data_IF_115108527161
#
_entry.id   IF_115108527161
#
_cell.length_a   1.000
_cell.length_b   1.000
_cell.length_c   1.000
_cell.angle_alpha   90.00
_cell.angle_beta   90.00
_cell.angle_gamma   90.00
#
_symmetry.space_group_name_H-M   'P 1'
#
loop_
_entity.id
_entity.type
_entity.pdbx_description
1 polymer ?
#
# COMPACT_ATOMS: atom_id res chain seq x y z
N UNK A 1 -5.16 -8.45 -5.71
CA UNK A 1 -3.46 -8.68 -5.98
C UNK A 1 -3.17 -10.14 -5.83
N UNK A 2 -2.01 -10.74 -6.39
CA UNK A 2 -1.32 -11.92 -6.11
C UNK A 2 -1.25 -12.41 -5.09
N UNK A 3 -1.42 -13.59 -4.35
CA UNK A 3 -1.49 -14.88 -2.98
C UNK A 3 -0.08 -14.82 -2.60
N UNK A 4 0.76 -14.86 -1.79
CA UNK A 4 1.83 -14.82 -0.92
C UNK A 4 2.20 -16.20 -1.13
N UNK A 5 2.99 -17.08 -1.73
CA UNK A 5 3.46 -18.30 -1.14
C UNK A 5 4.07 -18.84 -0.30
N UNK A 6 4.02 -19.49 1.38
CA UNK A 6 4.41 -19.47 2.25
C UNK A 6 6.24 -20.41 2.11
N UNK A 7 5.92 -21.51 1.10
CA UNK A 7 6.51 -22.51 0.28
C UNK A 7 7.89 -21.83 -0.43
N UNK A 8 8.14 -20.43 -1.02
CA UNK A 8 9.01 -20.29 -1.35
C UNK A 8 9.99 -19.95 -0.90
N UNK A 9 11.23 -20.43 -1.25
CA UNK A 9 12.64 -20.59 -1.10
C UNK A 9 14.00 -21.03 -2.39
N UNK A 10 15.17 -20.07 -2.33
CA UNK A 10 15.10 -18.98 -1.33
C UNK A 10 14.10 -17.84 -1.27
N UNK A 11 13.62 -16.95 -0.81
CA UNK A 11 12.87 -15.90 -0.19
C UNK A 11 13.83 -14.51 -0.91
N UNK A 12 12.99 -13.59 -1.70
CA UNK A 12 13.38 -12.27 -1.65
C UNK A 12 12.32 -11.18 -1.53
N UNK A 13 12.32 -10.75 -0.27
CA UNK A 13 11.83 -10.03 -0.18
C UNK A 13 12.40 -8.29 -0.10
N UNK A 14 11.05 -7.49 -0.75
CA UNK A 14 11.55 -6.19 -0.84
C UNK A 14 10.38 -5.18 -0.37
N UNK A 15 10.72 -4.02 0.81
CA UNK A 15 10.04 -3.23 1.30
C UNK A 15 9.93 -1.81 1.08
N UNK A 16 9.47 -0.88 1.53
CA UNK A 16 9.26 0.02 1.77
C UNK A 16 8.18 1.04 2.01
N UNK A 17 8.60 2.23 2.01
CA UNK A 17 7.42 3.15 2.88
C UNK A 17 7.53 4.73 2.13
N UNK A 18 6.82 5.61 2.71
CA UNK A 18 7.22 7.25 1.60
C UNK A 18 7.14 7.34 0.21
N UNK A 19 6.12 7.08 0.28
CA UNK A 19 5.35 7.08 -1.05
C UNK A 19 4.92 8.14 -1.85
N UNK A 20 5.29 8.97 -2.24
CA UNK A 20 4.71 10.54 -2.95
C UNK A 20 3.82 9.84 -4.03
N UNK A 21 2.61 9.55 -4.15
CA UNK A 21 1.90 9.15 -5.03
C UNK A 21 1.61 10.09 -6.30
N UNK A 22 1.54 11.53 -6.11
CA UNK A 22 1.71 12.89 -7.00
C UNK A 22 3.35 12.80 -7.68
N UNK A 23 4.21 12.24 -7.83
CA UNK A 23 5.14 11.70 -8.15
C UNK A 23 5.31 10.32 -9.05
N UNK A 24 6.18 10.68 -10.36
CA UNK A 24 6.87 9.34 -10.96
C UNK A 24 6.77 8.15 -10.43
N UNK A 25 6.35 6.67 -10.23
CA UNK A 25 6.00 5.87 -9.30
C UNK A 25 7.38 4.87 -10.02
N UNK A 26 8.32 5.48 -10.65
CA UNK A 26 9.35 4.65 -11.92
C UNK A 26 10.31 3.98 -10.98
N UNK A 27 10.19 4.18 -9.61
CA UNK A 27 11.02 3.01 -8.39
C UNK A 27 10.49 1.62 -8.62
N UNK A 28 9.43 1.35 -8.58
CA UNK A 28 9.10 0.08 -8.98
C UNK A 28 9.32 -0.44 -10.19
N UNK A 29 9.81 -0.40 -11.19
CA UNK A 29 11.08 -0.68 -12.12
C UNK A 29 11.95 -1.55 -11.66
N UNK A 30 12.92 -0.06 -10.81
CA UNK A 30 13.55 -0.32 -10.45
C UNK A 30 14.36 -1.80 -9.36
N UNK A 31 13.29 -1.95 -8.49
CA UNK A 31 12.35 -2.91 -7.60
C UNK A 31 12.45 -4.24 -7.93
N UNK A 32 11.41 -3.95 -9.36
CA UNK A 32 11.28 -5.10 -9.94
C UNK A 32 12.14 -5.92 -10.51
N UNK A 33 13.26 -5.13 -10.93
CA UNK A 33 14.70 -5.61 -11.54
C UNK A 33 15.47 -7.06 -10.60
N UNK A 34 15.12 -6.14 -9.64
CA UNK A 34 15.75 -7.40 -8.36
C UNK A 34 15.01 -8.68 -8.42
N UNK A 35 13.32 -8.91 -8.54
CA UNK A 35 13.36 -9.79 -8.68
C UNK A 35 12.50 -10.43 -7.87
N UNK A 36 11.38 -9.88 -6.80
CA UNK A 36 11.56 -10.30 -4.91
C UNK A 36 10.07 -10.92 -5.29
N UNK A 37 9.89 -11.73 -4.38
CA UNK A 37 8.99 -13.06 -4.58
C UNK A 37 8.04 -12.16 -3.27
N UNK A 38 7.75 -10.80 -2.41
CA UNK A 38 7.04 -10.15 -1.93
C UNK A 38 7.41 -8.73 -2.26
N UNK A 39 6.86 -8.00 -1.67
CA UNK A 39 6.53 -6.96 -1.16
C UNK A 39 6.21 -6.24 -0.13
N UNK A 40 6.75 -5.57 0.84
CA UNK A 40 6.21 -5.19 2.10
C UNK A 40 5.95 -3.79 1.74
N UNK A 41 4.22 -3.35 1.82
CA UNK A 41 4.66 -1.88 2.34
C UNK A 41 4.92 -1.70 4.37
N UNK A 42 5.37 -0.91 4.16
CA UNK A 42 6.14 -0.30 5.64
C UNK A 42 5.01 1.10 6.51
N UNK A 43 4.33 1.47 5.21
CA UNK A 43 3.59 2.64 5.87
C UNK A 43 4.04 3.87 5.07
N UNK A 44 3.11 5.43 4.71
CA UNK A 44 3.19 6.14 4.24
C UNK A 44 2.90 5.89 3.00
N UNK A 45 2.08 4.91 2.42
CA UNK A 45 1.58 4.24 1.52
C UNK A 45 1.37 5.51 -0.31
N UNK A 46 0.66 5.90 0.28
CA UNK A 46 -0.11 7.48 0.10
C UNK A 46 0.13 9.08 1.23
N UNK A 47 0.38 10.14 0.84
CA UNK A 47 0.48 10.86 1.97
C UNK A 47 -1.21 11.60 1.87
N UNK A 48 -1.60 10.72 2.57
CA UNK A 48 -3.22 10.73 3.04
C UNK A 48 -4.31 11.54 4.13
N UNK A 49 -3.27 12.61 4.82
CA UNK A 49 -3.72 13.67 5.61
C UNK A 49 -5.15 14.50 5.36
N UNK A 50 -5.86 13.64 5.47
CA UNK A 50 -7.49 13.72 5.08
C UNK A 50 -8.59 12.91 5.82
N UNK A 51 -10.07 13.64 6.39
CA UNK A 51 -11.05 12.83 6.92
C UNK A 51 -11.59 12.59 5.79
N UNK A 52 -11.91 13.09 4.22
CA UNK A 52 -12.84 12.85 3.51
C UNK A 52 -12.39 11.41 2.85
N UNK A 53 -13.11 11.04 2.47
CA UNK A 53 -13.04 9.55 2.47
C UNK A 53 -12.73 9.32 0.40
N UNK A 54 -13.35 10.15 -0.22
CA UNK A 54 -13.15 10.48 -1.57
C UNK A 54 -11.53 11.22 -2.10
N UNK A 55 -11.14 11.75 -0.99
CA UNK A 55 -9.76 12.16 -1.10
C UNK A 55 -8.79 11.27 -0.83
N UNK A 56 -8.88 10.17 0.20
CA UNK A 56 -8.18 8.97 0.66
C UNK A 56 -8.15 8.02 -0.43
N UNK A 57 -9.32 7.69 -0.82
CA UNK A 57 -9.63 6.79 -1.98
C UNK A 57 -9.00 7.38 -3.56
N UNK A 58 -9.23 8.73 -3.88
CA UNK A 58 -8.46 8.97 -4.83
C UNK A 58 -6.82 9.30 -4.60
N UNK A 59 -6.24 9.21 -3.70
CA UNK A 59 -5.42 9.18 -3.43
C UNK A 59 -4.53 7.48 -3.81
N UNK A 60 -5.10 6.95 -3.20
CA UNK A 60 -4.98 5.13 -3.00
C UNK A 60 -4.90 5.04 -4.66
N UNK A 61 -6.01 5.41 -5.48
CA UNK A 61 -6.40 5.15 -7.14
C UNK A 61 -5.37 5.83 -7.90
N UNK A 62 -4.51 6.91 -7.68
CA UNK A 62 -3.49 7.55 -8.00
C UNK A 62 -2.25 6.38 -7.81
N UNK A 63 -2.09 5.73 -6.61
CA UNK A 63 -1.07 4.71 -6.67
C UNK A 63 -1.39 3.32 -8.11
N UNK A 64 -2.46 3.05 -7.58
CA UNK A 64 -2.83 1.92 -8.25
C UNK A 64 -3.29 1.72 -9.91
N UNK A 65 -3.36 2.91 -10.21
CA UNK A 65 -2.97 3.79 -11.40
C UNK A 65 -1.89 3.72 -12.35
N UNK A 66 -1.05 4.00 -11.42
CA UNK A 66 0.52 3.91 -12.20
C UNK A 66 1.21 2.81 -12.94
N UNK A 67 1.39 3.36 -14.05
CA UNK A 67 1.62 1.83 -14.98
C UNK A 67 2.90 1.27 -14.49
N UNK A 68 3.93 1.76 -13.81
CA UNK A 68 5.07 1.08 -13.01
C UNK A 68 4.45 0.33 -11.59
N UNK A 69 3.66 0.91 -10.85
CA UNK A 69 3.59 -0.13 -9.92
C UNK A 69 2.01 -1.28 -10.12
N UNK A 70 1.02 -1.08 -11.43
CA UNK A 70 0.10 -1.80 -11.57
C UNK A 70 0.82 -2.96 -12.18
N UNK A 71 2.13 -2.60 -13.11
CA UNK A 71 2.76 -4.05 -13.83
C UNK A 71 3.33 -4.44 -12.74
N UNK A 72 4.08 -4.09 -11.51
CA UNK A 72 4.32 -4.67 -10.69
C UNK A 72 3.63 -5.24 -9.59
N UNK A 73 2.77 -5.06 -9.62
CA UNK A 73 1.26 -5.53 -8.87
C UNK A 73 1.07 -6.94 -9.13
N UNK A 74 1.25 -7.00 -10.86
CA UNK A 74 0.45 -8.13 -11.10
C UNK A 74 1.54 -9.13 -11.23
N UNK A 75 2.85 -8.96 -11.00
CA UNK A 75 3.59 -9.73 -10.64
C UNK A 75 4.15 -10.36 -9.10
N UNK A 76 4.31 -9.79 -8.10
CA UNK A 76 4.80 -9.15 -7.39
C UNK A 76 3.69 -9.30 -6.09
N UNK A 77 3.11 -10.35 -5.32
CA UNK A 77 2.60 -10.68 -3.79
C UNK A 77 2.40 -9.45 -3.44
N UNK A 78 1.48 -8.66 -2.43
CA UNK A 78 1.53 -7.08 -1.80
C UNK A 78 1.19 -7.68 -0.30
N UNK A 79 1.33 -7.15 0.47
CA UNK A 79 1.47 -7.17 1.93
C UNK A 79 1.51 -5.97 2.51
N UNK A 80 1.27 -5.64 3.59
CA UNK A 80 1.52 -3.84 4.40
C UNK A 80 0.70 -3.55 5.28
N UNK A 81 1.14 -2.71 6.04
CA UNK A 81 1.06 -1.50 7.18
C UNK A 81 0.73 -0.40 6.39
N UNK A 82 0.41 0.52 7.38
CA UNK A 82 -0.17 1.98 7.26
C UNK A 82 1.00 2.80 8.27
N UNK A 83 1.15 3.86 7.88
CA UNK A 83 1.20 4.84 9.20
C UNK A 83 0.41 6.39 9.31
N UNK A 84 1.30 7.33 9.89
CA UNK A 84 0.27 8.62 10.33
C UNK A 84 -0.63 8.64 8.69
N UNK A 85 0.11 9.28 7.95
CA UNK A 85 -0.22 9.68 6.78
C UNK A 85 -1.38 8.94 5.96
N UNK A 86 -1.40 7.59 6.22
CA UNK A 86 -2.49 6.81 5.75
C UNK A 86 -3.62 6.75 6.36
N UNK A 87 -3.15 7.35 7.90
CA UNK A 87 -4.34 6.98 9.22
C UNK A 87 -4.99 8.59 8.40
N UNK A 88 -4.61 9.16 8.53
CA UNK A 88 -5.47 10.60 7.82
C UNK A 88 -4.57 11.88 8.63
N UNK A 89 -3.70 11.77 9.38
CA UNK A 89 -2.81 12.59 9.96
C UNK A 89 -1.63 12.93 10.24
N UNK A 90 -0.87 13.76 9.82
CA UNK A 90 0.69 13.67 10.29
C UNK A 90 0.87 14.03 11.68
N UNK A 91 2.09 12.90 12.32
CA UNK A 91 2.06 13.09 13.50
C UNK A 91 0.57 12.61 14.59
N UNK A 92 -0.33 12.39 14.01
CA UNK A 92 -1.63 11.94 14.29
C UNK A 92 -1.29 10.35 14.63
N UNK A 93 -2.55 10.48 15.66
CA UNK A 93 -2.49 8.89 16.33
C UNK A 93 -4.02 8.23 16.13
N UNK A 94 -4.33 7.37 17.50
CA UNK A 94 -5.83 6.78 17.46
C UNK A 94 -6.83 7.89 17.85
N UNK A 95 -6.78 9.05 18.25
CA UNK A 95 -7.65 9.83 18.21
C UNK A 95 -8.36 10.63 17.09
N UNK A 96 -7.79 10.33 15.61
CA UNK A 96 -8.06 10.97 14.40
C UNK A 96 -9.36 10.12 13.89
N UNK A 97 -10.41 10.96 14.07
CA UNK A 97 -11.99 10.96 14.02
C UNK A 97 -12.07 9.71 12.69
N UNK A 98 -11.56 9.48 11.52
CA UNK A 98 -11.74 9.14 10.02
C UNK A 98 -10.90 7.30 10.28
N UNK A 99 -9.82 7.30 11.25
CA UNK A 99 -8.96 6.07 11.57
C UNK A 99 -9.73 4.81 10.65
N UNK A 100 -10.88 4.74 11.43
CA UNK A 100 -11.55 3.15 10.85
C UNK A 100 -11.54 3.31 9.61
N UNK A 101 -12.46 4.60 8.98
CA UNK A 101 -12.56 5.04 7.57
C UNK A 101 -11.22 4.68 6.49
N UNK A 102 -10.28 4.97 6.89
CA UNK A 102 -9.38 4.99 6.47
C UNK A 102 -8.52 3.76 5.97
N UNK A 103 -8.56 2.62 7.55
CA UNK A 103 -7.96 1.76 7.77
C UNK A 103 -9.10 0.72 6.53
N UNK A 104 -9.84 1.27 6.73
CA UNK A 104 -10.71 0.30 5.65
C UNK A 104 -10.25 0.37 4.10
N UNK A 105 -10.10 1.85 3.58
CA UNK A 105 -9.20 1.80 2.33
C UNK A 105 -7.95 1.33 2.46
N UNK A 106 -6.50 1.48 3.50
CA UNK A 106 -6.09 0.96 2.96
C UNK A 106 -6.22 -0.77 2.54
N UNK A 107 -7.18 -1.49 3.45
CA UNK A 107 -7.37 -2.61 3.42
C UNK A 107 -7.95 -3.20 1.77
N UNK A 108 -8.51 -2.12 1.12
CA UNK A 108 -9.36 -1.84 -0.14
C UNK A 108 -8.00 -1.75 -1.32
N UNK A 109 -7.06 -1.17 -1.01
CA UNK A 109 -5.88 -0.75 -1.25
C UNK A 109 -5.26 -2.02 -1.58
N UNK A 110 -4.77 -2.87 -0.20
CA UNK A 110 -3.77 -3.89 -0.27
C UNK A 110 -4.91 -4.80 -0.93
N UNK A 111 -5.60 -4.95 -1.46
CA UNK A 111 -6.37 -6.13 -1.68
C UNK A 111 -6.97 -7.05 -0.33
N UNK A 112 -6.73 -6.80 0.79
CA UNK A 112 -7.17 -7.85 1.73
C UNK A 112 -8.67 -8.41 1.71
N UNK A 113 -8.76 -9.81 1.45
CA UNK A 113 -9.84 -10.80 1.35
C UNK A 113 -10.89 -10.74 2.38
N UNK A 114 -12.14 -10.01 2.02
CA UNK A 114 -13.21 -9.84 3.70
C UNK A 114 -13.15 -10.19 4.66
N UNK A 115 -12.91 -11.57 4.63
CA UNK A 115 -12.97 -12.85 5.39
C UNK A 115 -11.83 -12.34 6.59
N UNK A 116 -10.82 -11.66 6.11
CA UNK A 116 -9.81 -11.17 6.37
C UNK A 116 -10.13 -11.03 8.06
N UNK A 117 -9.67 -11.15 9.25
CA UNK A 117 -9.37 -10.86 10.63
C UNK A 117 -8.97 -9.32 11.22
N UNK A 118 -8.22 -8.56 10.14
CA UNK A 118 -7.68 -7.10 9.76
C UNK A 118 -9.22 -6.53 9.21
N UNK A 119 -10.27 -7.03 8.78
CA UNK A 119 -11.47 -6.29 8.54
C UNK A 119 -12.38 -6.22 9.74
#
# INVERSE_FOLDING_TARGET
MRPVDPAQVPLRIAFGSCNRQYQPQTHYDAIAAQRPDLWIWLGDNVYGDTADEGEMRDKYAQVLAAPSYRRFVDAVPVVGIWDDHDMGQNDGGKEFPARAQNQQLLLDFLGEPRDSARR
#
